data_IF_649511635288
#
_entry.id   IF_649511635288
#
_cell.length_a   1.000
_cell.length_b   1.000
_cell.length_c   1.000
_cell.angle_alpha   90.00
_cell.angle_beta   90.00
_cell.angle_gamma   90.00
#
_symmetry.space_group_name_H-M   'P 1'
#
loop_
_entity.id
_entity.type
_entity.pdbx_description
1 polymer ?
#
# COMPACT_ATOMS: atom_id res chain seq x y z
N UNK A 1 -23.18 -27.24 -9.54
CA UNK A 1 -23.28 -26.51 -9.91
C UNK A 1 -22.80 -25.79 -8.24
N UNK A 2 -21.87 -25.02 -8.16
CA UNK A 2 -22.14 -23.87 -7.05
C UNK A 2 -23.03 -23.28 -6.51
N UNK A 3 -23.06 -23.29 -4.77
CA UNK A 3 -24.32 -22.68 -4.46
C UNK A 3 -23.92 -21.43 -3.67
N UNK A 4 -22.50 -20.87 -4.00
CA UNK A 4 -22.29 -19.83 -3.59
C UNK A 4 -21.15 -19.01 -3.95
N UNK A 5 -20.42 -18.19 -4.06
CA UNK A 5 -19.40 -17.06 -4.60
C UNK A 5 -19.14 -16.12 -3.58
N UNK A 6 -17.72 -16.27 -2.93
CA UNK A 6 -17.19 -15.28 -2.43
C UNK A 6 -16.07 -14.41 -3.40
N UNK A 7 -16.86 -13.32 -2.96
CA UNK A 7 -16.04 -11.60 -3.63
C UNK A 7 -15.13 -11.03 -2.95
N UNK A 8 -13.92 -10.97 -2.98
CA UNK A 8 -13.22 -10.09 -2.76
C UNK A 8 -13.77 -8.68 -2.59
N UNK A 9 -13.16 -7.82 -1.85
CA UNK A 9 -13.37 -6.40 -1.83
C UNK A 9 -12.33 -5.60 -2.76
N UNK A 10 -11.10 -5.49 -2.21
CA UNK A 10 -10.02 -4.48 -2.61
C UNK A 10 -9.45 -5.36 -4.26
N UNK A 11 -9.17 -4.46 -5.34
CA UNK A 11 -8.88 -4.83 -6.60
C UNK A 11 -9.90 -4.86 -7.56
N UNK A 12 -11.26 -5.71 -6.57
CA UNK A 12 -12.42 -6.15 -7.57
C UNK A 12 -13.44 -6.02 -7.36
N UNK A 13 -14.02 -5.32 -6.27
CA UNK A 13 -15.44 -4.55 -6.29
C UNK A 13 -15.15 -3.00 -6.16
N UNK A 14 -13.22 -2.39 -5.65
CA UNK A 14 -13.34 -1.08 -5.34
C UNK A 14 -12.12 -0.95 -6.84
N UNK A 15 -11.41 -0.19 -7.10
CA UNK A 15 -9.66 0.02 -7.32
C UNK A 15 -8.82 0.59 -6.44
N UNK A 16 -8.78 0.14 -4.98
CA UNK A 16 -8.26 0.16 -4.04
C UNK A 16 -7.01 0.52 -4.25
N UNK A 17 -6.73 -0.84 -5.59
CA UNK A 17 -4.96 -1.07 -6.07
C UNK A 17 -4.38 -0.29 -6.66
N UNK A 18 -4.91 0.28 -7.53
CA UNK A 18 -4.46 1.34 -8.20
C UNK A 18 -4.11 3.02 -7.52
N UNK A 19 -5.18 3.20 -6.13
CA UNK A 19 -4.90 4.27 -5.50
C UNK A 19 -3.59 3.93 -4.46
N UNK A 20 -3.69 2.45 -4.33
CA UNK A 20 -2.56 1.90 -3.18
C UNK A 20 -1.06 2.31 -3.90
N UNK A 21 -1.04 1.86 -5.31
CA UNK A 21 0.17 2.09 -6.11
C UNK A 21 0.49 3.23 -6.30
N UNK A 22 -0.44 3.81 -6.75
CA UNK A 22 -0.55 5.80 -7.02
C UNK A 22 0.45 6.49 -5.91
N UNK A 23 -0.10 5.94 -4.76
CA UNK A 23 0.27 6.45 -2.90
C UNK A 23 1.66 6.09 -3.07
N UNK A 24 1.93 4.78 -3.01
CA UNK A 24 3.13 4.29 -3.10
C UNK A 24 4.59 5.13 -3.98
N UNK A 25 3.79 5.29 -5.37
CA UNK A 25 4.67 6.07 -6.66
C UNK A 25 4.87 7.52 -5.78
N UNK A 26 3.96 8.09 -5.25
CA UNK A 26 3.95 9.91 -4.39
C UNK A 26 5.06 9.42 -3.21
N UNK A 27 5.04 8.59 -2.49
CA UNK A 27 6.37 8.28 -1.43
C UNK A 27 7.85 8.30 -2.42
N UNK A 28 7.75 7.29 -3.02
CA UNK A 28 8.88 7.00 -4.08
C UNK A 28 9.50 8.49 -4.44
N UNK A 29 8.59 9.17 -4.81
CA UNK A 29 9.07 10.84 -5.45
C UNK A 29 9.58 11.64 -4.15
N UNK A 30 9.21 11.14 -2.85
CA UNK A 30 8.90 12.69 -2.01
C UNK A 30 10.06 12.25 -0.99
N UNK A 31 10.54 11.29 -0.98
CA UNK A 31 11.65 10.07 0.28
C UNK A 31 13.36 10.70 -0.90
N UNK A 32 13.78 11.22 -0.32
CA UNK A 32 15.19 11.21 -1.02
C UNK A 32 16.43 9.86 -1.17
N UNK A 33 15.84 9.31 0.00
CA UNK A 33 16.42 7.89 0.30
C UNK A 33 15.81 6.85 -0.56
N UNK A 34 14.64 7.11 -1.67
CA UNK A 34 14.22 5.80 -2.74
C UNK A 34 13.34 4.85 -1.63
N UNK A 35 12.49 4.59 -2.49
CA UNK A 35 11.87 3.44 -1.91
C UNK A 35 11.62 2.61 -3.00
N UNK A 36 11.46 1.23 -2.97
CA UNK A 36 11.92 0.15 -3.93
C UNK A 36 10.11 -0.17 -4.02
N UNK A 37 9.28 0.33 -5.26
CA UNK A 37 8.21 0.22 -5.55
C UNK A 37 8.36 -1.16 -6.32
N UNK A 38 9.36 -1.95 -6.33
CA UNK A 38 9.00 -3.84 -6.14
C UNK A 38 8.27 -4.12 -5.13
N UNK A 39 8.38 -3.59 -3.91
CA UNK A 39 7.81 -3.98 -2.52
C UNK A 39 6.70 -4.10 -2.94
N UNK A 40 5.90 -3.27 -3.27
CA UNK A 40 4.25 -2.69 -3.15
C UNK A 40 3.54 -4.35 -3.27
N UNK A 41 4.04 -4.99 -4.87
CA UNK A 41 3.56 -6.44 -4.54
C UNK A 41 3.31 -7.25 -3.75
N UNK A 42 4.34 -7.58 -3.08
CA UNK A 42 4.75 -8.00 -2.04
C UNK A 42 3.98 -7.56 -1.12
N UNK A 43 3.46 -6.50 -0.79
CA UNK A 43 2.24 -6.51 0.66
C UNK A 43 0.44 -6.29 -0.08
N UNK A 44 0.66 -6.38 -1.19
CA UNK A 44 -1.05 -7.10 -1.44
C UNK A 44 -1.68 -8.05 -0.70
N UNK A 45 -2.91 -7.56 -0.30
CA UNK A 45 -3.25 -8.86 0.40
C UNK A 45 -2.98 -8.81 2.01
N UNK A 46 -1.75 -7.89 1.70
CA UNK A 46 -1.34 -8.21 3.79
C UNK A 46 -2.09 -7.26 4.31
N UNK A 47 -1.93 -7.66 5.93
CA UNK A 47 -2.75 -6.49 6.62
C UNK A 47 -1.37 -5.67 7.14
N UNK A 48 -1.51 -4.37 7.82
CA UNK A 48 -0.76 -3.07 7.85
C UNK A 48 0.54 -3.71 8.60
N UNK A 49 0.68 -4.52 9.75
CA UNK A 49 1.77 -5.09 10.65
C UNK A 49 2.38 -6.24 9.95
N UNK A 50 2.19 -6.86 9.01
CA UNK A 50 2.83 -7.67 8.20
C UNK A 50 3.72 -6.33 7.13
N UNK A 51 2.41 -5.48 6.44
CA UNK A 51 3.85 -4.57 5.62
C UNK A 51 4.91 -3.83 6.41
N UNK A 52 4.05 -3.44 7.60
CA UNK A 52 5.44 -2.47 8.67
C UNK A 52 6.65 -3.37 8.75
N UNK A 53 6.20 -4.51 9.08
CA UNK A 53 7.62 -6.00 9.08
C UNK A 53 8.12 -6.04 7.86
N UNK A 54 7.56 -6.33 6.79
CA UNK A 54 8.14 -6.23 5.40
C UNK A 54 9.31 -5.15 4.91
N UNK A 55 8.51 -3.96 5.18
CA UNK A 55 9.58 -2.66 5.47
C UNK A 55 10.89 -2.85 6.00
N UNK A 56 10.51 -3.11 7.39
CA UNK A 56 11.51 -2.98 8.42
C UNK A 56 12.58 -4.04 8.01
N UNK A 57 12.40 -4.90 7.56
CA UNK A 57 13.21 -6.11 6.84
C UNK A 57 13.88 -5.84 6.20
N UNK A 58 13.73 -5.23 4.95
CA UNK A 58 14.23 -5.11 3.82
C UNK A 58 15.23 -3.62 4.31
N UNK A 59 15.03 -2.63 4.79
CA UNK A 59 15.29 -1.67 5.01
C UNK A 59 16.41 -1.51 6.22
N UNK A 60 15.96 -2.26 6.99
CA UNK A 60 16.54 -3.14 8.27
C UNK A 60 16.37 -1.85 9.32
N UNK A 61 15.20 -1.04 9.28
CA UNK A 61 14.82 -0.16 10.70
C UNK A 61 13.10 0.01 10.61
N UNK A 62 12.96 -0.62 11.70
CA UNK A 62 11.60 -0.20 12.16
C UNK A 62 11.02 1.18 12.10
N UNK A 63 11.95 2.22 13.02
CA UNK A 63 11.67 3.61 12.28
C UNK A 63 11.36 3.85 10.87
N UNK A 64 12.11 3.54 9.90
CA UNK A 64 11.96 4.18 8.67
C UNK A 64 10.64 3.55 8.14
N UNK A 65 10.64 2.14 8.36
CA UNK A 65 9.21 1.42 7.99
C UNK A 65 7.67 1.94 8.25
N UNK A 66 7.80 2.40 9.58
CA UNK A 66 6.58 3.19 10.36
C UNK A 66 6.20 4.43 9.90
N UNK A 67 7.68 5.00 9.04
CA UNK A 67 7.52 6.20 8.51
C UNK A 67 7.07 6.54 6.72
N UNK A 68 7.49 4.90 6.36
CA UNK A 68 7.12 5.01 4.98
C UNK A 68 5.79 4.83 5.14
N UNK A 69 5.07 4.05 6.08
CA UNK A 69 3.70 3.61 6.14
C UNK A 69 2.89 4.44 6.37
N UNK A 70 2.97 5.54 7.14
CA UNK A 70 2.41 6.84 7.65
C UNK A 70 2.39 7.96 6.16
N UNK A 71 3.57 8.04 5.49
CA UNK A 71 3.65 8.89 4.20
C UNK A 71 2.75 8.61 3.27
N UNK A 72 2.48 6.93 3.11
CA UNK A 72 1.70 6.13 1.87
C UNK A 72 -0.09 6.38 2.85
N UNK A 73 -0.37 6.10 3.93
CA UNK A 73 -1.74 6.42 4.57
C UNK A 73 -1.98 7.88 4.06
N UNK A 74 -1.06 8.86 4.12
CA UNK A 74 -1.25 10.11 4.20
C UNK A 74 -1.66 10.46 2.21
N UNK A 75 -0.90 9.93 1.54
CA UNK A 75 -0.92 9.74 0.23
C UNK A 75 -1.96 9.35 -0.50
N UNK A 76 -2.60 7.94 0.03
CA UNK A 76 -3.63 7.60 -0.17
C UNK A 76 -5.01 8.24 -0.03
N UNK A 77 -5.09 8.84 1.48
CA UNK A 77 -6.03 9.64 1.95
C UNK A 77 -6.82 10.88 1.29
N UNK A 78 -5.11 11.39 0.99
CA UNK A 78 -5.16 12.51 -0.70
C UNK A 78 -5.83 12.41 -1.99
N UNK A 79 -5.21 10.97 -2.14
CA UNK A 79 -5.75 10.77 -3.45
C UNK A 79 -7.53 10.04 -3.57
N UNK A 80 -8.09 9.13 -2.95
CA UNK A 80 -9.22 9.15 -2.37
C UNK A 80 -10.07 9.98 -1.76
N UNK A 81 -9.79 11.21 -1.24
CA UNK A 81 -10.86 12.31 -1.03
C UNK A 81 -10.88 13.04 -2.52
N UNK A 82 -9.95 13.04 -3.27
CA UNK A 82 -9.69 13.63 -5.07
C UNK A 82 -10.80 12.95 -6.06
N UNK A 83 -10.45 11.31 -5.48
CA UNK A 83 -11.08 10.25 -6.58
C UNK A 83 -12.18 8.91 -5.65
N UNK A 84 -12.89 9.50 -5.45
CA UNK A 84 -13.98 8.45 -4.67
C UNK A 84 -13.55 7.05 -5.61
N UNK A 85 -13.24 6.14 -4.72
CA UNK A 85 -13.11 4.96 -4.85
C UNK A 85 -14.27 3.86 -4.45
#
# INVERSE_FOLDING_TARGET
MPTAVIFDMDGLMLDTESVGQRAWESVAAAHDRGFDLSLCQAMIGRDRADCVALLASHYGSQQRAESLMAAWITSYDAISSVEPI
#
